data_IF_037765144401
#
_entry.id   IF_037765144401
#
_cell.length_a   1.000
_cell.length_b   1.000
_cell.length_c   1.000
_cell.angle_alpha   90.00
_cell.angle_beta   90.00
_cell.angle_gamma   90.00
#
_symmetry.space_group_name_H-M   'P 1'
#
loop_
_entity.id
_entity.type
_entity.pdbx_description
1 polymer ?
#
# COMPACT_ATOMS: atom_id res chain seq x y z
N UNK A 1 23.71 32.58 -2.13
CA UNK A 1 24.12 31.22 -1.45
C UNK A 1 22.99 30.18 -0.73
N UNK A 2 22.53 29.37 -0.86
CA UNK A 2 21.45 28.25 -0.22
C UNK A 2 20.93 27.28 -1.04
N UNK A 3 21.82 26.50 -2.05
CA UNK A 3 21.80 25.23 -2.63
C UNK A 3 20.87 24.54 -1.64
N UNK A 4 19.73 24.51 -1.31
CA UNK A 4 18.96 22.96 -0.22
C UNK A 4 18.73 22.04 -1.57
N UNK A 5 20.03 21.46 -2.42
CA UNK A 5 19.59 19.97 -2.26
C UNK A 5 19.75 19.33 -1.11
N UNK A 6 18.21 18.74 -0.37
CA UNK A 6 18.07 18.23 0.87
C UNK A 6 18.88 16.50 0.19
N UNK A 7 19.92 16.30 1.04
CA UNK A 7 20.58 14.83 1.00
C UNK A 7 19.44 14.36 1.31
N UNK A 8 19.10 13.25 0.25
CA UNK A 8 18.47 12.27 0.52
C UNK A 8 18.83 11.37 1.31
N UNK A 9 18.47 11.01 3.05
CA UNK A 9 19.05 10.48 3.71
C UNK A 9 19.42 8.65 3.47
N UNK A 10 20.73 8.34 3.57
CA UNK A 10 20.80 6.99 2.88
C UNK A 10 20.25 5.90 2.53
N UNK A 11 19.44 5.62 3.41
CA UNK A 11 18.38 4.32 3.94
C UNK A 11 17.12 5.05 4.20
N UNK A 12 16.11 5.58 2.77
CA UNK A 12 14.62 5.97 3.16
C UNK A 12 14.28 4.47 2.73
N UNK A 13 13.38 3.81 3.18
CA UNK A 13 12.58 2.98 3.38
C UNK A 13 10.95 3.15 2.45
N UNK A 14 10.91 2.59 1.38
CA UNK A 14 9.90 3.03 0.36
C UNK A 14 8.89 2.04 0.32
N UNK A 15 7.54 2.43 0.60
CA UNK A 15 6.46 1.57 0.70
C UNK A 15 5.44 2.06 -0.42
N UNK A 16 4.94 0.94 -1.25
CA UNK A 16 4.23 1.77 -2.70
C UNK A 16 2.86 0.82 -1.71
N UNK A 17 1.94 1.87 -1.56
CA UNK A 17 0.54 1.07 -1.76
C UNK A 17 -0.38 0.89 -2.65
N UNK A 18 -0.87 -0.51 -3.04
CA UNK A 18 -1.91 -0.93 -4.29
C UNK A 18 -3.01 -1.18 -3.58
N UNK A 19 -3.62 -1.33 -4.48
CA UNK A 19 -5.22 -1.76 -4.47
C UNK A 19 -6.12 -0.95 -4.69
N UNK A 20 -7.55 -1.63 -4.82
CA UNK A 20 -8.66 -1.20 -5.63
C UNK A 20 -9.10 0.10 -5.41
N UNK A 21 -9.93 1.00 -5.93
CA UNK A 21 -10.80 1.96 -5.75
C UNK A 21 -11.53 1.81 -4.17
N UNK A 22 -11.54 2.93 -3.31
CA UNK A 22 -12.24 3.09 -2.25
C UNK A 22 -11.15 1.99 -1.26
N UNK A 23 -9.94 1.27 -1.35
CA UNK A 23 -9.61 0.09 -0.20
C UNK A 23 -8.80 1.12 0.58
N UNK A 24 -8.81 2.28 0.73
CA UNK A 24 -8.29 2.91 1.95
C UNK A 24 -7.07 3.49 2.01
N UNK A 25 -6.26 3.47 0.96
CA UNK A 25 -4.76 3.75 0.50
C UNK A 25 -4.09 5.01 1.30
N UNK A 26 -5.23 6.34 0.96
CA UNK A 26 -4.68 7.71 1.09
C UNK A 26 -5.77 7.78 2.52
N UNK A 27 -6.99 7.47 3.25
CA UNK A 27 -7.45 7.25 4.09
C UNK A 27 -6.12 6.32 5.68
N UNK A 28 -5.33 5.46 5.10
CA UNK A 28 -4.27 4.75 5.46
C UNK A 28 -2.96 6.22 5.68
N UNK A 29 -2.32 6.68 4.65
CA UNK A 29 -1.40 7.85 4.72
C UNK A 29 -2.05 8.82 5.64
N UNK A 30 -3.36 9.53 5.50
CA UNK A 30 -3.88 10.58 6.24
C UNK A 30 -3.78 9.95 8.18
N UNK A 31 -4.18 8.83 8.32
CA UNK A 31 -3.77 8.36 9.86
C UNK A 31 -2.60 7.93 10.05
N UNK A 32 -1.72 7.63 9.26
CA UNK A 32 -0.12 7.64 9.60
C UNK A 32 0.07 8.59 9.76
N UNK A 33 0.14 9.89 9.49
CA UNK A 33 0.52 10.91 9.39
C UNK A 33 -0.89 11.77 10.61
N UNK A 34 -1.30 11.38 10.80
CA UNK A 34 -2.24 12.25 12.12
C UNK A 34 -2.95 13.56 11.46
N UNK A 35 -2.82 13.95 10.27
CA UNK A 35 -3.40 15.14 9.44
C UNK A 35 -3.75 14.67 7.89
N UNK A 36 -4.85 15.50 6.99
CA UNK A 36 -4.87 15.13 5.71
C UNK A 36 -4.02 15.79 5.09
N UNK A 37 -2.95 14.64 4.40
CA UNK A 37 -1.87 14.97 3.63
C UNK A 37 -2.43 15.29 2.38
N UNK A 38 -2.89 14.32 2.37
CA UNK A 38 -3.25 13.59 1.03
C UNK A 38 -4.69 13.03 0.48
N UNK A 39 -5.34 13.71 -0.78
CA UNK A 39 -7.05 14.31 -0.86
C UNK A 39 -7.48 12.61 -0.57
N UNK A 40 -8.28 12.93 0.11
CA UNK A 40 -9.49 11.25 -0.13
C UNK A 40 -10.99 12.14 -0.70
N UNK A 41 -11.07 11.05 -1.61
CA UNK A 41 -12.49 10.83 -2.06
C UNK A 41 -13.94 10.64 -1.28
N UNK A 42 -14.79 11.46 -1.18
CA UNK A 42 -16.21 11.13 -0.76
C UNK A 42 -17.33 10.46 -2.01
N UNK A 43 -16.89 10.76 -3.23
CA UNK A 43 -17.76 10.18 -4.12
C UNK A 43 -17.37 9.11 -4.91
N UNK A 44 -18.16 8.57 -5.72
CA UNK A 44 -17.36 7.94 -7.22
C UNK A 44 -16.25 7.78 -7.76
N UNK A 45 -15.93 9.29 -7.88
CA UNK A 45 -14.78 9.63 -8.72
C UNK A 45 -13.62 9.08 -7.94
N UNK A 46 -12.69 8.46 -8.39
CA UNK A 46 -11.12 8.11 -7.62
C UNK A 46 -9.84 9.50 -7.63
N UNK A 47 -10.48 9.88 -6.10
CA UNK A 47 -9.82 11.57 -6.48
C UNK A 47 -7.88 11.52 -6.52
N UNK A 48 -7.44 9.98 -6.47
CA UNK A 48 -6.00 9.85 -6.85
C UNK A 48 -5.88 9.50 -8.54
N UNK A 49 -5.58 10.87 -9.09
CA UNK A 49 -5.48 10.61 -10.51
C UNK A 49 -3.67 10.39 -10.96
N UNK A 50 -3.05 10.92 -9.72
CA UNK A 50 -1.52 10.92 -9.93
C UNK A 50 -0.62 9.74 -9.09
N UNK A 51 0.30 9.51 -9.21
CA UNK A 51 1.28 8.95 -7.89
C UNK A 51 1.75 9.56 -6.80
N UNK A 52 1.23 9.77 -5.41
CA UNK A 52 1.58 10.99 -4.36
C UNK A 52 2.98 10.04 -3.49
N UNK A 53 3.53 11.43 -3.06
CA UNK A 53 5.05 10.81 -2.13
C UNK A 53 4.49 11.76 -0.76
N UNK A 54 4.56 10.89 -0.05
CA UNK A 54 4.32 11.48 1.89
C UNK A 54 5.95 10.81 2.17
N UNK A 55 6.47 11.76 2.81
CA UNK A 55 7.76 11.10 3.75
C UNK A 55 7.22 11.28 5.54
N UNK A 56 7.58 10.89 6.06
CA UNK A 56 7.89 10.06 7.42
C UNK A 56 8.79 10.14 8.41
N UNK A 57 9.02 10.27 9.65
CA UNK A 57 10.19 9.79 10.00
C UNK A 57 9.47 8.39 11.22
N UNK A 58 9.76 7.01 10.96
CA UNK A 58 9.29 5.96 11.79
C UNK A 58 9.14 6.47 13.50
N UNK A 59 7.93 6.21 13.57
CA UNK A 59 7.11 6.02 15.11
C UNK A 59 8.08 5.09 15.68
N UNK A 60 8.55 6.01 17.00
CA UNK A 60 9.90 5.07 18.00
C UNK A 60 11.15 5.30 17.27
N UNK A 61 11.59 5.49 16.28
CA UNK A 61 13.19 5.27 15.81
C UNK A 61 13.21 6.73 14.59
N UNK A 62 13.67 7.71 15.61
CA UNK A 62 14.00 9.06 14.60
C UNK A 62 15.02 9.16 13.54
N UNK A 63 15.68 7.62 12.83
CA UNK A 63 16.69 7.83 12.55
C UNK A 63 16.38 6.72 11.19
N UNK A 64 15.19 6.48 10.98
CA UNK A 64 14.26 5.73 9.90
C UNK A 64 13.52 6.55 9.11
N UNK A 65 13.69 7.03 7.81
CA UNK A 65 12.68 7.41 7.46
C UNK A 65 12.23 6.92 6.06
N UNK A 66 10.85 6.87 6.31
CA UNK A 66 10.12 6.43 5.37
C UNK A 66 8.69 7.42 4.17
N UNK A 67 9.16 6.57 2.97
CA UNK A 67 8.28 7.21 1.75
C UNK A 67 6.71 6.49 1.36
N UNK A 68 6.11 6.90 1.95
CA UNK A 68 4.57 6.22 1.43
C UNK A 68 4.65 6.90 -0.12
N UNK A 69 4.29 5.90 -0.93
CA UNK A 69 3.89 5.93 -2.09
C UNK A 69 2.37 5.92 -2.68
N UNK A 70 1.23 6.91 -2.33
CA UNK A 70 0.00 6.32 -2.57
C UNK A 70 0.49 6.44 -4.13
N UNK A 71 -1.09 5.58 -4.36
CA UNK A 71 -1.02 5.43 -6.35
C UNK A 71 -2.68 5.30 -6.42
N UNK A 72 -2.74 5.39 -7.53
CA UNK A 72 -3.92 5.75 -8.24
C UNK A 72 -4.75 4.29 -8.17
N UNK A 73 -5.91 3.55 -8.18
CA UNK A 73 -6.74 2.96 -8.13
C UNK A 73 -6.58 1.72 -9.40
N UNK A 74 -6.12 0.68 -9.36
CA UNK A 74 -6.52 -0.15 -10.45
C UNK A 74 -7.08 -0.83 -11.19
N UNK A 75 -8.46 -0.19 -11.05
CA UNK A 75 -9.63 -0.46 -11.05
C UNK A 75 -10.28 0.48 -11.83
N UNK A 76 -10.07 1.56 -11.97
CA UNK A 76 -10.25 2.85 -12.01
C UNK A 76 -9.89 3.45 -13.39
N UNK A 77 -10.64 4.35 -14.38
CA UNK A 77 -10.51 4.87 -15.91
C UNK A 77 -9.10 4.55 -16.57
N UNK A 78 -9.26 3.20 -16.61
CA UNK A 78 -8.48 1.87 -17.85
C UNK A 78 -7.46 1.63 -17.14
N UNK A 79 -7.01 2.16 -16.09
CA UNK A 79 -5.53 1.93 -14.92
C UNK A 79 -5.27 0.39 -14.78
N UNK A 80 -4.37 -0.02 -15.40
CA UNK A 80 -3.75 -1.89 -15.13
C UNK A 80 -2.82 -1.82 -13.91
N UNK A 81 -2.68 -2.19 -13.56
CA UNK A 81 -1.27 -2.42 -12.57
C UNK A 81 -0.05 -2.14 -12.90
N UNK A 82 0.39 -3.06 -14.07
CA UNK A 82 1.75 -2.72 -15.43
C UNK A 82 1.52 -0.87 -15.49
N UNK A 83 0.73 -0.38 -15.75
CA UNK A 83 0.51 1.20 -15.95
C UNK A 83 0.57 1.83 -15.10
N UNK A 84 0.14 1.62 -13.63
CA UNK A 84 0.87 1.88 -12.40
C UNK A 84 2.31 1.59 -11.92
N UNK A 85 3.09 0.91 -12.38
CA UNK A 85 3.94 0.43 -12.28
C UNK A 85 4.99 1.60 -12.80
N UNK A 86 4.22 1.73 -14.07
CA UNK A 86 5.29 3.12 -14.94
C UNK A 86 5.43 4.55 -14.55
N UNK A 87 3.94 4.58 -13.71
CA UNK A 87 3.87 5.89 -13.29
C UNK A 87 4.41 6.40 -11.52
N UNK A 88 4.84 4.68 -10.93
CA UNK A 88 5.82 4.85 -9.99
C UNK A 88 6.83 4.97 -10.30
N UNK A 89 7.40 3.95 -10.83
CA UNK A 89 8.68 4.62 -11.66
C UNK A 89 9.53 5.56 -12.05
N UNK A 90 8.66 6.55 -12.92
CA UNK A 90 8.19 7.62 -13.67
C UNK A 90 8.39 8.75 -12.35
N UNK A 91 7.65 8.54 -11.46
CA UNK A 91 7.72 9.46 -9.96
C UNK A 91 8.60 8.66 -9.08
N UNK A 92 9.09 8.11 -8.83
CA UNK A 92 10.76 7.17 -8.48
C UNK A 92 11.61 8.21 -8.91
N UNK A 93 11.57 7.76 -10.61
CA UNK A 93 13.58 8.25 -11.01
C UNK A 93 13.51 9.59 -10.55
N UNK A 94 12.77 10.88 -10.41
CA UNK A 94 13.26 12.08 -10.11
C UNK A 94 14.03 12.28 -8.39
N UNK A 95 13.87 11.20 -7.81
CA UNK A 95 14.64 10.86 -6.35
C UNK A 95 15.99 11.10 -6.35
N UNK A 96 16.68 10.03 -7.70
CA UNK A 96 18.04 9.93 -6.93
C UNK A 96 18.30 9.63 -8.29
N UNK A 97 19.43 9.89 -9.04
CA UNK A 97 20.23 9.20 -10.12
C UNK A 97 20.74 7.36 -9.52
N UNK A 98 20.71 7.34 -8.67
CA UNK A 98 20.68 5.48 -8.08
C UNK A 98 19.55 5.19 -8.38
N UNK A 99 19.83 3.78 -8.23
CA UNK A 99 18.77 2.51 -8.64
C UNK A 99 17.87 2.71 -6.73
N UNK A 100 16.66 2.73 -7.27
CA UNK A 100 15.84 3.22 -6.07
C UNK A 100 15.36 1.67 -5.70
N UNK A 101 15.56 1.33 -4.55
CA UNK A 101 14.70 -0.48 -3.56
C UNK A 101 13.72 0.52 -3.52
N UNK A 102 12.56 0.01 -4.00
CA UNK A 102 11.13 -0.64 -3.35
C UNK A 102 11.07 -1.27 -2.10
N UNK A 103 10.95 -0.89 -0.63
CA UNK A 103 11.20 -1.88 0.64
C UNK A 103 10.11 -3.04 0.53
N UNK A 104 8.88 -2.54 -0.03
CA UNK A 104 7.87 -3.05 0.35
C UNK A 104 6.38 -2.38 -0.41
N UNK A 105 5.47 -3.33 -0.19
CA UNK A 105 3.97 -3.13 -1.20
C UNK A 105 3.11 -3.62 0.35
N UNK A 106 2.49 -2.54 0.60
CA UNK A 106 1.09 -3.28 1.21
C UNK A 106 -0.26 -3.20 0.15
N UNK A 107 -0.95 -3.96 0.02
CA UNK A 107 -1.94 -4.48 -0.94
C UNK A 107 -3.10 -4.39 -0.35
N UNK A 108 -3.68 -3.25 -0.58
CA UNK A 108 -5.28 -3.00 0.18
C UNK A 108 -6.43 -3.90 -0.49
N UNK A 109 -7.01 -4.25 0.27
CA UNK A 109 -8.29 -4.80 0.00
C UNK A 109 -9.97 -4.77 1.06
N UNK A 110 -10.57 -3.86 0.52
CA UNK A 110 -11.64 -3.45 1.40
C UNK A 110 -12.66 -4.89 1.75
N UNK A 111 -12.47 -5.17 2.97
CA UNK A 111 -13.82 -6.27 3.39
C UNK A 111 -14.73 -5.93 2.94
N UNK A 112 -15.37 -5.33 2.64
CA UNK A 112 -16.89 -4.64 1.97
C UNK A 112 -17.29 -5.46 0.58
N UNK A 113 -16.23 -5.53 0.09
CA UNK A 113 -16.52 -5.92 -1.57
C UNK A 113 -16.64 -6.70 -1.74
N UNK A 114 -18.21 -7.09 -2.36
CA UNK A 114 -18.83 -8.17 -2.77
C UNK A 114 -18.23 -9.31 -3.73
N UNK A 115 -17.59 -8.79 -4.49
CA UNK A 115 -16.54 -9.46 -5.72
C UNK A 115 -14.60 -9.11 -5.07
N UNK A 116 -14.48 -10.40 -5.26
CA UNK A 116 -12.82 -10.60 -5.72
C UNK A 116 -12.61 -10.68 -7.17
N UNK A 117 -12.46 -9.14 -7.70
CA UNK A 117 -11.86 -9.21 -9.24
C UNK A 117 -10.62 -9.34 -9.23
N UNK A 118 -9.96 -9.45 -8.35
CA UNK A 118 -8.65 -9.48 -8.58
C UNK A 118 -7.81 -9.82 -7.50
N UNK A 119 -6.87 -11.08 -7.84
CA UNK A 119 -6.22 -11.72 -7.11
C UNK A 119 -4.72 -11.22 -6.63
N UNK A 120 -3.71 -10.92 -6.00
CA UNK A 120 -2.83 -10.23 -5.82
C UNK A 120 -1.37 -11.67 -6.76
N UNK A 121 -1.59 -12.80 -6.46
CA UNK A 121 -0.82 -13.82 -7.22
C UNK A 121 -0.39 -13.71 -8.71
N UNK A 122 -1.82 -12.82 -9.12
CA UNK A 122 -1.63 -12.61 -10.39
C UNK A 122 -1.20 -11.64 -10.91
N UNK A 123 -0.68 -10.56 -10.24
CA UNK A 123 0.03 -9.53 -10.21
C UNK A 123 1.53 -9.86 -9.88
N UNK A 124 1.89 -11.33 -9.68
CA UNK A 124 2.89 -11.34 -8.97
C UNK A 124 4.68 -10.95 -9.90
N UNK A 125 4.20 -10.59 -11.30
CA UNK A 125 5.24 -10.12 -12.24
C UNK A 125 5.63 -8.84 -11.81
N UNK A 126 4.14 -8.16 -11.64
CA UNK A 126 4.64 -6.55 -11.53
C UNK A 126 5.17 -6.50 -9.72
N UNK A 127 5.06 -7.27 -9.12
CA UNK A 127 5.68 -6.76 -7.57
C UNK A 127 7.37 -7.67 -7.86
N UNK A 128 7.29 -8.29 -8.58
CA UNK A 128 8.81 -8.97 -8.61
C UNK A 128 9.91 -7.70 -9.32
N UNK A 129 8.99 -6.80 -10.40
CA UNK A 129 9.51 -5.40 -11.23
C UNK A 129 9.63 -4.27 -10.23
N UNK A 130 8.67 -4.04 -9.46
CA UNK A 130 9.11 -3.28 -7.84
C UNK A 130 9.84 -3.73 -7.07
N UNK A 131 9.84 -4.73 -6.35
CA UNK A 131 10.59 -5.29 -5.06
C UNK A 131 11.28 -6.43 -5.29
N UNK A 132 11.88 -6.53 -6.61
CA UNK A 132 12.69 -7.72 -6.69
C UNK A 132 12.42 -8.75 -6.37
N UNK A 133 13.37 -9.99 -6.37
CA UNK A 133 13.05 -11.66 -6.28
C UNK A 133 12.29 -11.69 -4.79
N UNK A 134 11.34 -13.04 -5.07
CA UNK A 134 10.84 -13.39 -3.76
C UNK A 134 9.70 -12.33 -3.61
N UNK A 135 8.93 -11.55 -4.34
CA UNK A 135 8.08 -10.32 -3.78
C UNK A 135 7.29 -10.23 -2.89
N UNK A 136 6.47 -12.05 -2.86
CA UNK A 136 5.47 -12.43 -1.67
C UNK A 136 6.46 -11.90 0.07
N UNK A 137 7.63 -11.74 0.11
CA UNK A 137 8.15 -11.68 1.19
C UNK A 137 8.12 -10.16 1.79
N UNK A 138 7.87 -9.46 0.49
CA UNK A 138 7.83 -7.84 0.91
C UNK A 138 6.29 -7.36 0.08
N UNK A 139 5.41 -8.10 0.04
CA UNK A 139 4.46 -7.93 -0.03
C UNK A 139 3.26 -7.97 1.55
N UNK A 140 2.87 -7.21 1.99
CA UNK A 140 2.25 -7.05 2.69
C UNK A 140 0.72 -7.15 2.54
N UNK A 141 -0.40 -8.10 2.65
CA UNK A 141 -1.61 -7.84 2.31
C UNK A 141 -2.68 -7.23 3.69
N UNK A 142 -3.05 -6.47 3.15
CA UNK A 142 -4.42 -5.57 4.12
C UNK A 142 -5.32 -5.70 4.36
N UNK A 143 -6.33 -6.37 4.73
CA UNK A 143 -7.54 -6.26 4.51
C UNK A 143 -8.55 -4.69 5.78
N UNK A 144 -9.33 -4.14 4.75
CA UNK A 144 -9.61 -2.49 5.11
C UNK A 144 -11.13 -2.87 5.19
N UNK A 145 -11.95 -1.87 5.81
CA UNK A 145 -13.54 -1.13 5.68
C UNK A 145 -14.08 -2.12 6.90
N UNK A 146 -13.52 -2.59 7.84
CA UNK A 146 -13.76 -3.41 8.83
C UNK A 146 -14.93 -2.82 9.51
N UNK A 147 -14.47 -0.92 9.88
CA UNK A 147 -15.95 -0.27 10.31
C UNK A 147 -17.28 0.02 9.35
N UNK A 148 -16.58 -0.86 7.85
CA UNK A 148 -18.15 -0.04 7.14
C UNK A 148 -18.98 -1.13 7.03
N UNK A 149 -18.69 -2.46 7.33
CA UNK A 149 -19.09 -3.48 7.85
C UNK A 149 -20.38 -3.88 8.91
N UNK A 150 -22.13 -4.60 8.07
CA UNK A 150 -22.71 -4.11 9.30
C UNK A 150 -22.42 -5.28 10.19
N UNK A 151 -21.78 -6.72 9.95
CA UNK A 151 -21.01 -7.51 10.86
C UNK A 151 -20.18 -8.27 10.97
N UNK A 152 -19.05 -7.17 11.24
CA UNK A 152 -17.53 -7.77 10.99
C UNK A 152 -17.18 -8.98 11.65
N UNK A 153 -17.31 -9.11 12.82
CA UNK A 153 -17.19 -10.45 13.79
C UNK A 153 -17.47 -11.75 13.12
N UNK A 154 -18.79 -11.52 12.49
CA UNK A 154 -19.13 -13.08 11.39
C UNK A 154 -18.68 -13.27 9.77
N UNK A 155 -18.93 -12.16 9.44
CA UNK A 155 -19.16 -11.85 7.68
C UNK A 155 -17.91 -11.59 7.79
N UNK A 156 -17.39 -10.42 7.91
CA UNK A 156 -15.61 -9.94 8.04
C UNK A 156 -15.02 -11.21 8.14
N UNK A 157 -15.07 -11.95 9.35
CA UNK A 157 -14.08 -12.77 9.35
C UNK A 157 -14.27 -14.06 8.27
N UNK A 158 -15.74 -14.69 7.83
CA UNK A 158 -15.93 -15.34 7.45
C UNK A 158 -15.03 -15.02 5.46
N UNK A 159 -15.43 -13.63 5.21
CA UNK A 159 -14.77 -12.88 4.08
C UNK A 159 -13.10 -13.19 4.32
N UNK A 160 -12.69 -12.93 4.98
CA UNK A 160 -11.04 -13.05 5.67
C UNK A 160 -10.19 -14.57 5.35
N UNK A 161 -11.41 -15.13 6.21
CA UNK A 161 -10.84 -16.77 5.93
C UNK A 161 -10.56 -17.19 4.62
N UNK A 162 -12.14 -17.01 3.65
CA UNK A 162 -11.73 -17.15 2.38
C UNK A 162 -11.02 -16.77 1.30
N UNK A 163 -10.14 -14.87 1.67
CA UNK A 163 -9.72 -14.66 1.22
C UNK A 163 -7.92 -15.26 1.69
N UNK A 164 -7.73 -15.82 2.75
CA UNK A 164 -6.77 -16.42 3.51
C UNK A 164 -6.29 -17.98 2.84
N UNK A 165 -7.46 -18.53 2.37
CA UNK A 165 -7.39 -20.30 1.93
C UNK A 165 -7.72 -20.43 0.50
N UNK A 166 -8.39 -19.26 0.21
CA UNK A 166 -8.81 -19.57 -1.62
C UNK A 166 -7.85 -18.67 -2.29
N UNK A 167 -7.81 -17.23 -2.23
CA UNK A 167 -7.55 -16.26 -2.41
C UNK A 167 -5.63 -16.00 -3.02
N UNK A 168 -5.36 -15.83 -1.47
CA UNK A 168 -4.44 -15.18 -0.80
C UNK A 168 -3.04 -16.08 -0.34
N UNK A 169 -3.71 -17.74 -0.62
CA UNK A 169 -2.48 -18.95 -0.82
C UNK A 169 -1.43 -18.92 -0.85
N UNK A 170 -1.57 -18.63 -2.04
CA UNK A 170 -0.08 -18.96 -2.67
C UNK A 170 1.29 -17.18 -2.27
N UNK A 171 0.15 -16.47 -2.22
CA UNK A 171 1.10 -15.28 -1.45
C UNK A 171 1.25 -15.60 -0.28
N UNK A 172 0.37 -16.07 0.83
CA UNK A 172 0.91 -16.54 2.16
C UNK A 172 1.63 -17.33 2.10
N UNK A 173 2.02 -18.61 1.39
CA UNK A 173 3.01 -20.19 1.00
C UNK A 173 4.20 -19.10 0.77
N UNK A 174 4.08 -17.92 -0.32
CA UNK A 174 5.30 -17.37 -0.58
C UNK A 174 5.90 -16.33 0.47
N UNK A 175 5.19 -16.24 1.51
CA UNK A 175 5.83 -15.38 2.48
C UNK A 175 5.07 -14.40 2.96
N UNK A 176 4.09 -13.81 1.95
CA UNK A 176 3.47 -12.91 2.33
C UNK A 176 2.31 -12.62 3.67
N UNK A 177 2.27 -11.72 4.08
CA UNK A 177 1.54 -11.65 5.72
C UNK A 177 0.22 -11.32 5.68
N UNK A 178 -1.00 -11.55 6.20
CA UNK A 178 -2.55 -10.54 6.06
C UNK A 178 -2.48 -9.85 7.08
N UNK A 179 -2.99 -8.77 7.29
CA UNK A 179 -3.27 -8.01 8.42
C UNK A 179 -4.48 -7.05 8.71
N UNK A 180 -5.24 -6.63 9.07
CA UNK A 180 -6.54 -6.12 9.62
C UNK A 180 -5.70 -4.28 9.56
N UNK A 181 -6.52 -3.45 8.22
CA UNK A 181 -6.33 -2.07 8.68
C UNK A 181 -7.61 -1.77 9.58
N UNK A 182 -7.71 -1.42 10.76
CA UNK A 182 -8.81 -0.93 11.66
C UNK A 182 -9.29 0.58 11.19
N UNK A 183 -8.35 1.43 10.29
CA UNK A 183 -8.80 2.80 10.35
C UNK A 183 -8.46 3.01 11.49
N UNK A 184 -7.15 3.39 12.19
CA UNK A 184 -6.53 3.73 13.09
C UNK A 184 -5.32 4.28 12.76
N UNK A 185 -4.60 5.45 13.68
CA UNK A 185 -3.06 5.43 13.44
C UNK A 185 -2.43 4.48 13.90
N UNK A 186 -2.87 4.07 15.20
CA UNK A 186 -2.01 2.65 15.38
C UNK A 186 -1.95 1.55 14.58
N UNK A 187 -3.09 1.25 13.85
CA UNK A 187 -3.47 0.42 13.13
C UNK A 187 -2.56 0.40 11.48
N UNK A 188 -2.43 1.88 11.27
CA UNK A 188 -1.56 2.42 10.01
C UNK A 188 -0.12 1.76 10.63
N UNK A 189 0.18 2.24 11.63
CA UNK A 189 1.94 2.00 12.10
C UNK A 189 1.88 0.36 12.73
N UNK A 190 1.01 -0.02 12.67
CA UNK A 190 1.61 -1.31 12.69
C UNK A 190 1.77 -2.61 11.13
N UNK A 191 0.81 -1.68 10.19
CA UNK A 191 0.78 -2.27 9.27
C UNK A 191 2.55 -1.51 8.14
N UNK A 192 2.72 -0.43 8.52
CA UNK A 192 4.40 0.71 8.36
C UNK A 192 5.50 -0.38 8.88
N UNK A 193 4.92 -1.30 9.79
CA UNK A 193 6.15 -1.44 10.65
C UNK A 193 6.39 -3.18 10.11
N UNK A 194 5.10 -3.48 10.28
CA UNK A 194 4.96 -5.23 9.61
C UNK A 194 5.66 -5.32 8.42
N UNK A 195 5.27 -4.30 7.27
CA UNK A 195 6.26 -4.47 5.99
C UNK A 195 7.57 -4.14 5.78
N UNK A 196 8.02 -4.03 6.49
CA UNK A 196 9.65 -3.56 6.95
C UNK A 196 10.12 -4.27 7.66
N UNK A 197 9.70 -5.52 8.49
CA UNK A 197 9.95 -5.99 9.29
C UNK A 197 10.64 -7.34 8.36
#
# INVERSE_FOLDING_TARGET
MGNKHSKVKADIKIIVLLGPSGSGKSTFINLAMGRPVVAVGSGLACCTKKVQRVSCTMRGDSNKDVLLVDTPAFDHDKLDLPQIEDMIRKQLKDMTKRKIDITGIIYFHPITANRLTEVPKDHIGVFERLVGKYPARRVLLATSGWKDLRDPQNLGSQRELQLHQDYWKEMLDGGSRILRFEGTEDSAWHLIRAVLA
#
